data_IF_029896730488
#
_entry.id   IF_029896730488
#
_cell.length_a   1.000
_cell.length_b   1.000
_cell.length_c   1.000
_cell.angle_alpha   90.00
_cell.angle_beta   90.00
_cell.angle_gamma   90.00
#
_symmetry.space_group_name_H-M   'P 1'
#
loop_
_entity.id
_entity.type
_entity.pdbx_description
1 polymer ?
#
# COMPACT_ATOMS: atom_id res chain seq x y z
N UNK A 1 35.40 48.03 -0.81
CA UNK A 1 35.62 46.47 -0.86
C UNK A 1 33.64 46.35 -0.87
N UNK A 2 33.07 47.05 -1.26
CA UNK A 2 32.42 46.06 -2.96
C UNK A 2 31.22 44.99 -2.28
N UNK A 3 30.66 45.39 -2.35
CA UNK A 3 29.13 44.96 -2.13
C UNK A 3 28.88 43.93 -3.49
N UNK A 4 29.11 44.51 -4.29
CA UNK A 4 29.34 43.70 -5.66
C UNK A 4 29.84 42.11 -5.44
N UNK A 5 30.99 41.81 -4.52
CA UNK A 5 31.91 40.69 -4.75
C UNK A 5 30.74 39.78 -3.53
N UNK A 6 30.04 40.27 -2.54
CA UNK A 6 28.94 39.80 -1.87
C UNK A 6 28.06 39.46 -2.57
N UNK A 7 27.32 39.88 -3.44
CA UNK A 7 26.51 39.78 -4.23
C UNK A 7 27.16 38.66 -5.57
N UNK A 8 28.16 38.42 -5.81
CA UNK A 8 28.86 37.38 -7.44
C UNK A 8 29.10 36.10 -6.19
N UNK A 9 29.49 36.31 -4.97
CA UNK A 9 29.77 35.27 -4.33
C UNK A 9 28.48 34.26 -3.68
N UNK A 10 27.26 35.30 -3.27
CA UNK A 10 25.88 34.93 -2.65
C UNK A 10 25.53 34.24 -4.22
N UNK A 11 25.63 34.63 -5.31
CA UNK A 11 25.11 33.89 -6.39
C UNK A 11 25.99 32.51 -6.67
N UNK A 12 26.72 32.46 -6.42
CA UNK A 12 27.89 31.42 -7.12
C UNK A 12 27.64 30.62 -6.22
N UNK A 13 27.30 30.52 -4.57
CA UNK A 13 27.16 29.63 -4.27
C UNK A 13 25.56 29.09 -4.39
N UNK A 14 24.63 30.16 -4.47
CA UNK A 14 23.63 29.70 -4.80
C UNK A 14 23.37 28.82 -5.81
N UNK A 15 23.82 29.22 -7.25
CA UNK A 15 23.58 28.05 -8.31
C UNK A 15 24.47 27.09 -8.35
N UNK A 16 25.61 26.97 -7.26
CA UNK A 16 26.56 25.69 -7.01
C UNK A 16 25.38 24.47 -6.13
N UNK A 17 24.89 25.10 -5.25
CA UNK A 17 23.69 24.23 -4.47
C UNK A 17 22.04 23.68 -5.23
N UNK A 18 21.88 24.92 -6.32
CA UNK A 18 21.20 24.40 -7.10
C UNK A 18 21.29 23.49 -8.16
N UNK A 19 22.47 23.30 -8.28
CA UNK A 19 23.17 22.49 -9.53
C UNK A 19 23.03 21.32 -8.46
N UNK A 20 24.20 21.34 -6.96
CA UNK A 20 24.26 20.31 -6.24
C UNK A 20 22.46 19.43 -5.88
N UNK A 21 21.33 20.02 -5.96
CA UNK A 21 20.34 19.91 -5.61
C UNK A 21 19.54 19.15 -7.28
N UNK A 22 19.95 19.56 -8.12
CA UNK A 22 19.57 19.10 -9.88
C UNK A 22 20.59 18.23 -9.89
N UNK A 23 21.72 17.49 -9.39
CA UNK A 23 22.57 16.41 -9.66
C UNK A 23 21.62 15.31 -8.60
N UNK A 24 21.49 15.56 -7.43
CA UNK A 24 20.84 14.75 -6.41
C UNK A 24 19.38 14.19 -7.34
N UNK A 25 18.77 15.01 -7.73
CA UNK A 25 17.58 14.53 -8.16
C UNK A 25 17.78 13.56 -9.54
N UNK A 26 18.40 14.30 -10.14
CA UNK A 26 18.86 13.36 -11.61
C UNK A 26 19.76 12.02 -11.44
N UNK A 27 20.41 11.85 -10.11
CA UNK A 27 20.85 10.66 -9.34
C UNK A 27 20.01 9.57 -9.00
N UNK A 28 18.76 10.51 -8.35
CA UNK A 28 17.90 9.84 -7.51
C UNK A 28 16.90 8.63 -9.05
N UNK A 29 16.62 9.51 -9.82
CA UNK A 29 15.89 9.41 -11.17
C UNK A 29 16.85 7.85 -11.77
N UNK A 30 17.97 8.41 -12.36
CA UNK A 30 19.07 7.71 -12.72
C UNK A 30 19.21 5.88 -11.98
N UNK A 31 19.27 6.00 -10.70
CA UNK A 31 19.13 4.79 -9.59
C UNK A 31 17.77 4.06 -9.96
N UNK A 32 16.82 4.76 -10.30
CA UNK A 32 15.67 4.32 -10.88
C UNK A 32 15.79 3.52 -12.05
N UNK A 33 16.46 3.82 -13.01
CA UNK A 33 16.22 3.42 -14.25
C UNK A 33 17.56 2.00 -14.58
N UNK A 34 18.67 2.46 -13.70
CA UNK A 34 19.61 1.37 -13.65
C UNK A 34 19.58 0.27 -13.02
N UNK A 35 18.00 -0.23 -12.43
CA UNK A 35 17.60 -0.77 -11.62
C UNK A 35 17.07 -1.81 -12.48
N UNK A 36 16.08 -0.96 -12.87
CA UNK A 36 15.18 -1.24 -14.04
C UNK A 36 15.84 -1.85 -15.43
N UNK A 37 17.07 -1.40 -16.07
CA UNK A 37 17.62 -1.86 -17.57
C UNK A 37 18.40 -3.00 -16.79
N UNK A 38 18.26 -3.89 -15.69
CA UNK A 38 18.99 -5.02 -15.44
C UNK A 38 18.05 -6.14 -15.22
N UNK A 39 16.72 -5.91 -14.92
CA UNK A 39 16.28 -6.58 -14.64
C UNK A 39 15.43 -7.39 -15.86
N UNK A 40 15.50 -7.09 -17.11
CA UNK A 40 15.71 -8.01 -18.12
C UNK A 40 16.62 -9.27 -18.13
N UNK A 41 17.35 -8.94 -17.76
CA UNK A 41 18.26 -10.34 -17.87
C UNK A 41 18.47 -11.15 -17.36
N UNK A 42 17.58 -11.13 -16.33
CA UNK A 42 17.58 -12.14 -15.13
C UNK A 42 16.99 -13.32 -15.31
N UNK A 43 15.81 -12.79 -16.04
CA UNK A 43 15.03 -13.17 -17.04
C UNK A 43 14.49 -13.71 -17.82
N UNK A 44 15.06 -13.97 -18.75
CA UNK A 44 15.36 -13.85 -20.32
C UNK A 44 16.60 -14.70 -20.35
N UNK A 45 16.37 -15.98 -20.46
CA UNK A 45 17.49 -17.41 -20.61
C UNK A 45 17.33 -18.64 -19.34
N UNK A 46 16.26 -18.88 -20.07
CA UNK A 46 16.32 -19.96 -20.39
C UNK A 46 16.86 -21.55 -19.78
N UNK A 47 16.43 -23.18 -20.74
CA UNK A 47 16.08 -23.51 -21.59
C UNK A 47 14.57 -24.61 -21.20
N UNK A 48 14.05 -24.81 -21.92
CA UNK A 48 13.28 -25.90 -22.57
C UNK A 48 13.06 -27.75 -22.06
N UNK A 49 11.70 -27.94 -21.64
CA UNK A 49 11.41 -29.62 -22.55
C UNK A 49 10.66 -30.56 -21.65
N UNK A 50 9.40 -30.83 -22.17
CA UNK A 50 8.90 -31.97 -21.88
C UNK A 50 7.40 -32.36 -21.04
N UNK A 51 6.33 -32.87 -21.03
CA UNK A 51 6.79 -33.79 -22.49
C UNK A 51 4.93 -33.61 -23.22
N UNK A 52 5.00 -34.55 -24.29
CA UNK A 52 3.27 -34.71 -24.24
C UNK A 52 3.15 -35.62 -24.23
N UNK A 53 1.78 -36.41 -24.08
CA UNK A 53 1.25 -37.53 -24.03
C UNK A 53 0.70 -38.03 -22.50
N UNK A 54 -1.02 -38.40 -22.39
CA UNK A 54 -1.14 -38.76 -21.47
C UNK A 54 -2.85 -38.49 -20.93
N UNK A 55 -3.65 -38.49 -21.76
CA UNK A 55 -5.27 -39.10 -20.96
C UNK A 55 -5.89 -38.34 -19.67
N UNK A 56 -6.68 -37.41 -20.47
CA UNK A 56 -8.10 -37.57 -20.18
C UNK A 56 -8.56 -37.93 -18.22
N UNK A 57 -8.77 -36.47 -18.03
CA UNK A 57 -10.53 -36.32 -17.40
C UNK A 57 -10.78 -35.09 -16.51
N UNK A 58 -11.58 -34.48 -16.46
CA UNK A 58 -11.44 -33.04 -15.95
C UNK A 58 -11.67 -31.72 -16.74
N UNK A 59 -12.59 -31.56 -17.60
CA UNK A 59 -13.12 -30.49 -18.19
C UNK A 59 -14.35 -30.24 -17.25
N UNK A 60 -13.67 -29.02 -16.63
CA UNK A 60 -14.46 -27.16 -16.40
C UNK A 60 -13.90 -27.21 -15.74
N UNK A 61 -12.64 -26.15 -15.35
CA UNK A 61 -12.60 -25.34 -14.34
C UNK A 61 -11.65 -23.91 -15.22
N UNK A 62 -10.89 -24.21 -16.30
CA UNK A 62 -9.87 -22.99 -16.69
C UNK A 62 -10.85 -21.97 -17.72
N UNK A 63 -11.73 -21.62 -17.04
CA UNK A 63 -12.64 -20.70 -17.99
C UNK A 63 -13.23 -19.21 -17.61
N UNK A 64 -13.13 -18.92 -16.08
CA UNK A 64 -13.78 -18.13 -15.19
C UNK A 64 -13.01 -16.99 -14.21
N UNK A 65 -11.84 -16.60 -14.56
CA UNK A 65 -11.01 -15.21 -13.69
C UNK A 65 -10.33 -14.44 -14.89
N UNK A 66 -11.15 -14.12 -16.12
CA UNK A 66 -10.59 -13.68 -17.23
C UNK A 66 -11.45 -12.12 -17.11
N UNK A 67 -12.57 -11.87 -16.27
CA UNK A 67 -13.60 -11.21 -16.21
C UNK A 67 -14.02 -10.76 -14.83
N UNK A 68 -12.87 -10.13 -13.45
CA UNK A 68 -13.51 -9.51 -12.50
C UNK A 68 -12.35 -8.37 -12.00
N UNK A 69 -11.67 -8.19 -12.96
CA UNK A 69 -10.13 -6.97 -12.51
C UNK A 69 -10.45 -5.87 -13.65
N UNK A 70 -11.46 -5.09 -14.23
CA UNK A 70 -11.81 -4.55 -14.97
C UNK A 70 -12.60 -3.20 -15.02
N UNK A 71 -12.93 -2.75 -13.56
CA UNK A 71 -13.61 -1.83 -13.09
C UNK A 71 -12.49 -1.06 -11.84
N UNK A 72 -11.40 -0.86 -11.87
CA UNK A 72 -10.72 0.48 -11.57
C UNK A 72 -9.54 0.69 -12.01
N UNK A 73 -10.10 2.24 -12.58
CA UNK A 73 -9.15 2.96 -13.24
C UNK A 73 -8.74 2.93 -14.16
N UNK A 74 -9.17 2.99 -15.58
CA UNK A 74 -8.56 3.62 -16.87
C UNK A 74 -7.73 4.99 -16.80
N UNK A 75 -7.08 5.23 -15.68
CA UNK A 75 -6.36 6.28 -15.42
C UNK A 75 -5.50 6.17 -16.39
N UNK A 76 -6.04 7.61 -17.70
CA UNK A 76 -5.02 7.97 -18.70
C UNK A 76 -3.50 8.37 -17.69
N UNK A 77 -2.21 7.58 -18.57
CA UNK A 77 -1.24 7.80 -17.85
C UNK A 77 -0.21 8.98 -17.94
N UNK A 78 -0.92 9.84 -18.23
CA UNK A 78 -0.26 11.19 -18.48
C UNK A 78 -1.03 12.20 -17.51
N UNK A 79 -1.99 12.46 -17.18
CA UNK A 79 -2.52 13.53 -16.58
C UNK A 79 -2.98 13.43 -14.83
N UNK A 80 -2.64 12.42 -14.02
CA UNK A 80 -2.21 12.21 -12.94
C UNK A 80 -0.83 12.93 -12.51
N UNK A 81 0.01 12.78 -13.12
CA UNK A 81 1.44 13.64 -12.67
C UNK A 81 1.16 15.16 -12.87
N UNK A 82 0.57 15.57 -13.48
CA UNK A 82 0.55 16.96 -13.64
C UNK A 82 -0.33 17.23 -12.55
N UNK A 83 -1.20 16.59 -12.11
CA UNK A 83 -2.07 17.14 -10.89
C UNK A 83 -1.76 16.55 -9.43
N UNK A 84 -0.92 15.77 -9.37
CA UNK A 84 -0.14 15.16 -8.20
C UNK A 84 0.56 16.57 -7.41
N UNK A 85 1.29 17.16 -8.66
CA UNK A 85 2.48 17.95 -8.68
C UNK A 85 2.15 19.07 -8.36
N UNK A 86 0.70 20.11 -8.49
CA UNK A 86 0.09 21.10 -8.38
C UNK A 86 -0.12 21.62 -7.00
N UNK A 87 -0.38 20.33 -6.30
CA UNK A 87 -0.78 20.55 -4.42
C UNK A 87 0.65 21.25 -3.92
N UNK A 88 2.10 20.55 -4.27
CA UNK A 88 3.03 20.93 -3.77
C UNK A 88 3.71 21.99 -4.07
N UNK A 89 3.34 22.10 -6.00
CA UNK A 89 4.14 23.67 -6.53
C UNK A 89 2.74 24.48 -5.85
N UNK A 90 1.71 24.74 -6.32
CA UNK A 90 1.00 25.83 -5.18
C UNK A 90 1.31 26.24 -3.96
N UNK A 91 1.47 25.06 -3.12
CA UNK A 91 2.26 25.52 -1.75
C UNK A 91 3.62 25.89 -1.95
N UNK A 92 4.56 25.54 -2.54
CA UNK A 92 5.79 26.37 -3.03
C UNK A 92 5.39 27.09 -2.89
N UNK A 93 5.21 27.96 -4.16
CA UNK A 93 4.58 29.46 -4.87
C UNK A 93 4.22 30.24 -4.16
N UNK A 94 3.34 29.38 -3.53
CA UNK A 94 2.73 30.34 -2.01
C UNK A 94 3.50 30.87 -1.32
N UNK A 95 4.35 30.17 -0.53
CA UNK A 95 5.97 30.33 -0.04
C UNK A 95 6.36 31.14 -0.66
N UNK A 96 7.06 31.35 -1.65
CA UNK A 96 7.96 32.10 -2.47
C UNK A 96 7.57 33.36 -2.69
N UNK A 97 6.01 33.53 -2.80
CA UNK A 97 5.42 34.89 -2.83
C UNK A 97 5.38 35.57 -1.71
N UNK A 98 5.29 34.79 -0.71
CA UNK A 98 4.63 35.45 0.51
C UNK A 98 5.96 36.11 1.45
N UNK A 99 7.38 35.25 1.36
CA UNK A 99 8.70 35.56 1.79
C UNK A 99 10.01 36.42 1.19
N UNK A 100 9.81 36.15 -0.02
CA UNK A 100 10.38 36.98 -0.76
C UNK A 100 12.29 36.90 -0.59
N UNK A 101 12.88 37.21 -2.12
CA UNK A 101 14.50 36.93 -1.70
C UNK A 101 14.54 35.62 -1.74
N UNK A 102 15.93 35.50 -1.50
CA UNK A 102 16.80 33.70 -1.76
C UNK A 102 16.58 33.16 -0.68
N UNK A 103 16.58 33.69 0.35
CA UNK A 103 15.73 32.78 1.59
C UNK A 103 14.35 31.95 1.11
N UNK A 104 13.64 32.20 0.41
CA UNK A 104 12.06 31.98 0.19
C UNK A 104 12.13 31.15 -0.87
N UNK A 105 13.47 30.74 -1.69
CA UNK A 105 13.62 29.81 -2.99
C UNK A 105 14.40 28.67 -1.95
N UNK A 106 15.28 28.74 -1.08
CA UNK A 106 15.68 27.69 -0.34
C UNK A 106 14.76 27.23 0.42
N UNK A 107 13.85 27.55 1.14
CA UNK A 107 13.18 27.17 1.93
C UNK A 107 11.79 26.48 1.21
N UNK A 108 11.43 26.65 0.20
CA UNK A 108 10.78 26.15 -0.98
C UNK A 108 11.23 24.94 -1.74
N UNK A 109 12.68 25.12 -1.74
CA UNK A 109 13.21 23.87 -2.25
C UNK A 109 13.17 22.63 -1.04
N UNK A 110 13.68 23.15 0.65
CA UNK A 110 13.66 21.92 1.08
C UNK A 110 12.34 21.26 1.53
N UNK A 111 11.14 22.53 1.36
CA UNK A 111 9.71 21.83 2.17
C UNK A 111 9.41 20.82 0.44
N UNK A 112 9.68 21.39 -0.82
CA UNK A 112 9.08 20.77 -1.98
C UNK A 112 10.23 19.18 -1.44
N UNK A 113 11.14 19.15 -1.25
CA UNK A 113 12.20 17.97 -1.56
C UNK A 113 11.51 17.28 0.00
N UNK A 114 11.41 17.81 1.28
CA UNK A 114 10.48 16.98 2.31
C UNK A 114 9.15 16.30 2.13
N UNK A 115 8.64 17.37 1.14
CA UNK A 115 7.10 16.59 0.86
C UNK A 115 7.26 15.33 0.06
N UNK A 116 8.09 15.56 -0.90
CA UNK A 116 8.32 14.90 -1.81
C UNK A 116 8.70 13.19 -1.60
N UNK A 117 9.81 13.28 -0.62
CA UNK A 117 10.28 12.30 0.02
C UNK A 117 9.31 11.27 1.19
N UNK A 118 8.42 12.39 1.74
CA UNK A 118 6.88 11.84 2.11
C UNK A 118 6.54 11.57 1.46
N UNK A 119 5.83 12.03 0.28
CA UNK A 119 4.73 11.53 -0.40
C UNK A 119 5.19 9.74 -0.72
N UNK A 120 6.57 9.87 -1.58
CA UNK A 120 7.27 8.45 -1.90
C UNK A 120 7.22 7.47 -1.03
N UNK A 121 7.53 8.13 0.47
CA UNK A 121 7.35 6.66 1.28
C UNK A 121 6.07 6.88 2.24
N UNK A 122 4.83 7.52 1.63
CA UNK A 122 3.48 7.44 2.25
C UNK A 122 3.10 6.34 0.87
N UNK A 123 3.52 6.18 -0.20
CA UNK A 123 2.88 5.53 -1.15
C UNK A 123 3.59 4.28 -1.18
N UNK A 124 4.87 4.10 -0.84
CA UNK A 124 5.78 2.33 -0.41
C UNK A 124 4.81 2.04 0.55
N UNK A 125 4.65 2.37 2.00
CA UNK A 125 4.05 1.91 2.52
C UNK A 125 1.96 1.85 2.50
N UNK A 126 1.65 2.89 1.81
CA UNK A 126 0.02 2.04 1.59
C UNK A 126 0.15 1.08 0.13
N UNK A 127 1.50 1.16 -0.70
CA UNK A 127 1.37 -0.15 -1.67
C UNK A 127 2.16 -1.34 -0.68
N UNK A 128 2.36 -1.70 0.24
CA UNK A 128 2.94 -2.56 1.16
C UNK A 128 1.67 -3.00 2.14
N UNK A 129 0.73 -1.96 2.53
CA UNK A 129 -0.71 -2.09 3.16
C UNK A 129 -1.63 -3.17 2.50
N UNK A 130 -1.49 -2.58 1.08
CA UNK A 130 -2.50 -2.92 0.11
C UNK A 130 -2.44 -4.45 -0.24
N UNK A 131 -1.12 -4.76 -0.47
CA UNK A 131 -0.70 -6.08 -0.59
C UNK A 131 -0.82 -6.77 0.40
N UNK A 132 -0.99 -6.64 1.96
CA UNK A 132 -0.94 -7.26 3.31
C UNK A 132 -2.33 -7.38 3.11
N UNK A 133 -3.30 -6.27 2.82
CA UNK A 133 -4.57 -6.36 3.16
C UNK A 133 -5.33 -7.31 1.96
N UNK A 134 -4.83 -7.59 0.26
CA UNK A 134 -5.16 -8.45 -0.11
C UNK A 134 -5.15 -9.56 0.08
N UNK A 135 -3.90 -10.41 0.73
CA UNK A 135 -3.27 -11.50 1.51
C UNK A 135 -4.60 -11.98 2.49
N UNK A 136 -4.64 -10.90 3.03
CA UNK A 136 -5.70 -10.68 4.44
C UNK A 136 -7.08 -11.37 3.97
N UNK A 137 -7.38 -10.70 3.01
CA UNK A 137 -8.55 -11.16 2.32
C UNK A 137 -8.81 -12.17 1.89
N UNK A 138 -7.73 -13.09 1.16
CA UNK A 138 -7.92 -14.47 1.10
C UNK A 138 -7.64 -15.12 1.76
N UNK A 139 -7.12 -15.12 2.65
CA UNK A 139 -6.81 -15.92 4.19
C UNK A 139 -7.89 -16.53 4.74
N UNK A 140 -9.08 -15.51 4.96
CA UNK A 140 -11.02 -16.24 5.45
C UNK A 140 -11.17 -17.25 4.75
N UNK A 141 -11.00 -17.24 3.50
CA UNK A 141 -11.78 -18.39 2.35
C UNK A 141 -11.03 -19.59 2.46
N UNK A 142 -9.46 -19.13 2.61
CA UNK A 142 -8.85 -20.33 2.64
C UNK A 142 -8.90 -20.79 3.90
N UNK A 143 -9.03 -20.00 5.21
CA UNK A 143 -9.37 -20.98 6.56
C UNK A 143 -10.74 -22.08 6.19
N UNK A 144 -11.62 -20.55 5.75
CA UNK A 144 -12.88 -21.85 5.81
C UNK A 144 -13.28 -23.20 4.67
N UNK A 145 -12.28 -22.82 4.07
CA UNK A 145 -12.16 -23.73 2.87
C UNK A 145 -10.87 -25.16 3.82
N UNK A 146 -10.27 -24.82 4.41
CA UNK A 146 -9.36 -25.96 5.26
C UNK A 146 -10.33 -26.22 6.12
N UNK A 147 -10.47 -25.57 6.78
CA UNK A 147 -11.70 -26.18 7.97
C UNK A 147 -12.74 -27.45 7.59
N UNK A 148 -13.58 -27.05 6.30
CA UNK A 148 -14.12 -27.63 5.27
C UNK A 148 -13.20 -29.23 5.19
N UNK A 149 -12.23 -29.55 4.66
CA UNK A 149 -11.32 -30.22 4.31
C UNK A 149 -11.19 -30.86 5.83
N UNK A 150 -10.84 -30.24 6.50
CA UNK A 150 -10.48 -31.34 7.89
C UNK A 150 -11.94 -31.85 8.54
N UNK A 151 -12.89 -31.26 8.59
CA UNK A 151 -13.95 -31.39 8.80
C UNK A 151 -14.53 -32.74 7.89
N UNK A 152 -14.23 -33.12 6.84
CA UNK A 152 -14.09 -33.82 5.62
C UNK A 152 -13.48 -35.32 5.81
N UNK A 153 -12.85 -34.90 7.03
CA UNK A 153 -11.53 -35.94 7.63
C UNK A 153 -10.21 -35.88 6.76
N UNK A 154 -10.25 -35.01 6.34
CA UNK A 154 -8.99 -34.96 5.41
C UNK A 154 -7.84 -34.35 6.57
N UNK A 155 -6.17 -34.88 5.78
CA UNK A 155 -5.44 -34.32 6.76
C UNK A 155 -5.02 -32.73 6.67
N UNK A 156 -3.76 -32.42 7.14
CA UNK A 156 -3.71 -30.98 7.10
C UNK A 156 -2.68 -30.92 6.07
N UNK A 157 -1.96 -31.85 5.21
CA UNK A 157 -1.15 -31.63 4.08
C UNK A 157 -2.29 -32.05 2.59
N UNK A 158 -3.18 -32.71 2.80
CA UNK A 158 -4.35 -32.78 1.77
C UNK A 158 -5.41 -32.04 1.94
N UNK A 159 -5.54 -31.35 2.61
CA UNK A 159 -6.42 -29.81 3.28
C UNK A 159 -5.73 -28.63 2.21
N UNK A 160 -4.21 -28.56 2.65
CA UNK A 160 -3.35 -27.60 1.99
C UNK A 160 -3.40 -28.01 0.39
N UNK A 161 -2.86 -29.43 -0.18
CA UNK A 161 -3.38 -29.16 -1.54
C UNK A 161 -4.48 -29.24 -1.97
N UNK A 162 -5.65 -29.51 -1.78
CA UNK A 162 -7.10 -29.37 -2.06
C UNK A 162 -7.22 -28.07 -1.99
N UNK A 163 -6.63 -27.36 -1.10
CA UNK A 163 -7.13 -25.38 -1.10
C UNK A 163 -6.53 -24.90 -1.39
N UNK A 164 -4.83 -25.21 -1.94
CA UNK A 164 -4.01 -24.34 -3.13
C UNK A 164 -4.19 -24.98 -4.40
N UNK A 165 -4.77 -25.46 -4.98
CA UNK A 165 -5.51 -26.23 -6.15
C UNK A 165 -6.75 -25.36 -6.32
N UNK A 166 -7.44 -24.83 -5.57
CA UNK A 166 -8.86 -24.21 -6.05
C UNK A 166 -8.64 -22.51 -5.70
N UNK A 167 -7.88 -22.45 -5.27
CA UNK A 167 -7.84 -20.65 -4.74
C UNK A 167 -6.72 -20.64 -5.64
N UNK A 168 -6.69 -19.04 -6.13
CA UNK A 168 -5.71 -19.06 -6.98
C UNK A 168 -5.03 -17.78 -5.76
N UNK A 169 -3.90 -16.77 -5.86
CA UNK A 169 -3.05 -15.72 -5.24
C UNK A 169 -2.16 -16.16 -4.58
N UNK A 170 -1.54 -14.99 -3.90
CA UNK A 170 -0.12 -15.18 -2.96
C UNK A 170 -0.60 -16.40 -1.65
N UNK A 171 -2.02 -16.81 -1.07
CA UNK A 171 -2.24 -17.64 -0.28
C UNK A 171 -1.95 -18.93 -0.60
N UNK A 172 -2.73 -19.38 -1.81
CA UNK A 172 -2.82 -20.43 -2.79
C UNK A 172 -1.25 -20.91 -2.88
N UNK A 173 -0.72 -20.04 -3.55
CA UNK A 173 0.78 -20.47 -3.95
C UNK A 173 1.65 -21.16 -2.56
N UNK A 174 1.52 -20.30 -1.46
CA UNK A 174 2.56 -20.70 -0.18
C UNK A 174 1.38 -21.80 0.46
N UNK A 175 -0.01 -22.46 -0.14
CA UNK A 175 0.07 -23.66 1.05
C UNK A 175 -0.01 -24.63 -0.53
N UNK A 176 0.52 -24.55 -1.55
CA UNK A 176 1.12 -25.53 -2.88
C UNK A 176 2.36 -25.80 -2.41
N UNK A 177 3.20 -24.61 -2.09
CA UNK A 177 4.12 -24.97 -1.58
C UNK A 177 4.47 -25.58 -0.24
N UNK A 178 3.72 -25.61 0.69
CA UNK A 178 3.74 -25.78 1.78
C UNK A 178 3.30 -27.57 1.70
N UNK A 179 2.30 -27.89 0.74
CA UNK A 179 1.98 -29.41 0.65
C UNK A 179 2.98 -30.10 -0.16
N UNK A 180 3.80 -29.02 -0.72
CA UNK A 180 4.46 -29.63 -1.94
C UNK A 180 5.95 -30.36 -0.94
N UNK A 181 5.95 -29.55 0.11
CA UNK A 181 7.51 -29.32 0.91
C UNK A 181 6.81 -30.58 2.18
N UNK A 182 5.43 -30.69 2.52
CA UNK A 182 5.20 -32.24 3.36
C UNK A 182 5.18 -33.18 2.63
N UNK A 183 4.65 -33.27 0.73
CA UNK A 183 5.20 -34.40 0.43
C UNK A 183 6.49 -35.01 0.37
N UNK A 184 7.51 -34.25 -0.02
CA UNK A 184 8.78 -34.67 0.53
C UNK A 184 9.57 -35.00 1.28
N UNK A 185 8.61 -35.24 2.29
CA UNK A 185 8.87 -35.73 4.20
C UNK A 185 9.08 -34.12 4.85
N UNK A 186 9.36 -33.04 4.41
CA UNK A 186 9.62 -32.26 5.54
C UNK A 186 8.68 -31.84 6.77
N UNK A 187 9.74 -31.41 7.75
CA UNK A 187 9.48 -31.73 8.99
C UNK A 187 7.57 -30.16 9.17
N UNK A 188 6.44 -30.18 9.77
CA UNK A 188 5.53 -29.77 9.98
C UNK A 188 6.05 -28.71 10.58
N UNK A 189 6.74 -28.74 11.87
CA UNK A 189 7.13 -27.39 12.69
C UNK A 189 8.00 -26.52 11.96
N UNK A 190 8.52 -26.73 10.55
CA UNK A 190 9.71 -26.03 9.87
C UNK A 190 8.41 -25.55 8.49
N UNK A 191 8.19 -25.96 7.87
CA UNK A 191 7.36 -25.81 6.81
C UNK A 191 6.05 -25.30 7.15
N UNK A 192 4.89 -25.18 8.06
CA UNK A 192 3.90 -24.32 8.01
C UNK A 192 4.41 -22.66 9.08
N UNK A 193 5.07 -22.22 9.58
CA UNK A 193 5.73 -21.09 10.21
C UNK A 193 6.31 -20.15 8.78
N UNK A 194 6.40 -20.93 7.41
CA UNK A 194 6.65 -20.34 6.11
C UNK A 194 5.38 -19.75 5.85
N UNK A 195 4.43 -20.26 6.14
CA UNK A 195 2.86 -19.92 5.80
C UNK A 195 2.34 -18.43 7.10
N UNK A 196 3.15 -18.42 8.30
CA UNK A 196 3.21 -17.35 8.47
C UNK A 196 3.92 -16.32 8.46
N UNK A 197 4.70 -16.08 7.31
CA UNK A 197 5.55 -14.83 6.98
C UNK A 197 4.43 -14.49 6.31
N UNK A 198 3.07 -14.81 5.63
CA UNK A 198 1.99 -14.17 5.03
C UNK A 198 1.26 -13.09 6.23
N UNK A 199 0.82 -11.95 5.90
CA UNK A 199 0.54 -11.10 7.17
C UNK A 199 -1.53 -11.61 7.73
N UNK A 200 -1.20 -12.42 9.25
CA UNK A 200 -2.57 -12.20 9.74
C UNK A 200 -2.58 -14.43 9.55
N UNK A 201 -1.51 -14.77 8.68
CA UNK A 201 -1.66 -16.45 8.89
C UNK A 201 -1.34 -16.92 9.16
N UNK A 202 -0.35 -16.75 10.93
CA UNK A 202 0.27 -17.22 11.69
C UNK A 202 -0.72 -17.92 12.46
N UNK A 203 -2.24 -17.68 13.29
CA UNK A 203 -2.76 -18.75 13.94
C UNK A 203 -3.14 -19.39 13.26
N UNK A 204 -3.57 -19.16 12.28
CA UNK A 204 -3.83 -20.82 10.83
C UNK A 204 -2.67 -21.62 10.91
N UNK A 205 -1.68 -20.95 10.26
CA UNK A 205 -0.43 -21.71 10.71
C UNK A 205 0.41 -22.88 11.59
N UNK A 206 -0.17 -22.18 12.93
CA UNK A 206 0.39 -22.97 14.22
C UNK A 206 -0.83 -23.67 14.78
N UNK A 207 -1.57 -23.35 14.05
CA UNK A 207 -2.75 -24.49 13.97
C UNK A 207 -2.57 -25.84 13.19
N UNK A 208 -2.47 -25.72 11.83
CA UNK A 208 -2.09 -26.57 11.07
C UNK A 208 -0.99 -27.33 11.71
N UNK A 209 -0.09 -26.59 11.88
CA UNK A 209 1.45 -27.65 12.51
C UNK A 209 1.20 -28.60 13.59
N UNK A 210 0.08 -27.77 14.41
CA UNK A 210 -0.34 -28.81 15.75
C UNK A 210 -1.17 -30.14 15.48
N UNK A 211 -2.25 -29.72 14.27
CA UNK A 211 -2.96 -30.71 13.33
C UNK A 211 -1.99 -31.82 13.04
N UNK A 212 -0.85 -31.06 12.07
CA UNK A 212 0.10 -32.32 11.98
C UNK A 212 0.55 -33.09 12.95
N UNK A 213 1.69 -32.84 14.00
CA UNK A 213 1.73 -33.04 14.82
C UNK A 213 1.13 -34.21 15.61
N UNK A 214 0.13 -33.94 15.97
CA UNK A 214 -1.29 -34.49 16.84
C UNK A 214 -2.10 -35.48 16.19
N UNK A 215 -1.98 -35.41 15.00
CA UNK A 215 -3.04 -36.01 14.33
C UNK A 215 -4.63 -35.80 14.40
N UNK A 216 -4.43 -35.02 15.40
CA UNK A 216 -5.94 -34.82 15.75
C UNK A 216 -6.72 -33.57 15.07
N UNK A 217 -7.64 -33.38 14.47
CA UNK A 217 -8.79 -32.77 13.52
C UNK A 217 -8.75 -31.61 14.13
N UNK A 218 -8.15 -30.22 13.32
CA UNK A 218 -8.14 -28.79 14.05
C UNK A 218 -9.03 -28.35 13.40
N UNK A 219 -10.52 -28.55 13.38
CA UNK A 219 -11.63 -28.37 13.00
C UNK A 219 -12.13 -26.92 13.26
N UNK A 220 -12.87 -27.30 14.57
CA UNK A 220 -13.04 -26.09 15.56
C UNK A 220 -12.38 -24.61 15.56
N UNK A 221 -10.75 -25.36 15.85
CA UNK A 221 -9.88 -24.31 15.96
C UNK A 221 -9.88 -23.69 14.29
N UNK A 222 -10.00 -24.15 13.96
CA UNK A 222 -9.39 -23.46 12.10
C UNK A 222 -10.94 -22.74 11.92
N UNK A 223 -11.70 -23.54 12.03
CA UNK A 223 -13.25 -22.81 12.06
C UNK A 223 -13.23 -21.24 12.74
N UNK A 224 -12.98 -21.41 13.76
CA UNK A 224 -12.76 -20.23 14.90
C UNK A 224 -11.90 -19.20 14.09
N UNK A 225 -10.64 -19.75 13.83
CA UNK A 225 -9.88 -18.55 13.25
C UNK A 225 -10.03 -17.93 12.09
N UNK A 226 -10.73 -19.03 11.11
CA UNK A 226 -11.69 -18.21 9.56
C UNK A 226 -12.72 -17.26 10.27
N UNK A 227 -13.65 -17.71 11.19
CA UNK A 227 -14.19 -16.49 11.78
C UNK A 227 -13.84 -15.00 12.52
N UNK A 228 -12.74 -15.26 13.16
CA UNK A 228 -12.14 -13.91 13.91
C UNK A 228 -12.04 -13.27 12.28
N UNK A 229 -11.19 -13.95 11.38
CA UNK A 229 -10.56 -13.30 9.62
C UNK A 229 -11.23 -13.01 9.33
N UNK A 230 -12.83 -12.98 9.51
CA UNK A 230 -14.00 -12.76 8.59
C UNK A 230 -14.59 -11.45 9.48
N UNK A 231 -14.55 -11.55 10.55
CA UNK A 231 -14.66 -10.30 11.67
C UNK A 231 -14.40 -9.46 11.17
N UNK A 232 -12.73 -8.92 10.88
CA UNK A 232 -11.67 -8.69 11.19
C UNK A 232 -12.02 -7.51 9.59
N UNK A 233 -12.19 -7.88 8.27
CA UNK A 233 -12.73 -7.67 7.24
C UNK A 233 -13.71 -7.06 7.39
N UNK A 234 -14.98 -7.49 8.14
CA UNK A 234 -16.15 -6.48 8.03
C UNK A 234 -16.33 -5.50 9.30
N UNK A 235 -15.01 -5.30 10.16
CA UNK A 235 -14.43 -4.39 10.86
C UNK A 235 -13.62 -3.69 10.33
N UNK A 236 -12.83 -3.67 9.03
CA UNK A 236 -11.90 -3.15 8.12
C UNK A 236 -13.36 -2.06 7.04
N UNK A 237 -14.20 -3.18 6.83
CA UNK A 237 -15.32 -2.39 5.70
C UNK A 237 -15.88 -1.39 6.27
N UNK A 238 -16.31 -1.38 7.70
CA UNK A 238 -16.88 -0.23 8.18
C UNK A 238 -15.97 0.46 8.79
N UNK A 239 -14.68 0.30 9.22
CA UNK A 239 -14.00 1.35 9.17
C UNK A 239 -13.82 2.42 8.09
N UNK A 240 -13.41 1.85 7.01
CA UNK A 240 -13.49 2.47 5.79
C UNK A 240 -14.73 2.94 4.91
N UNK A 241 -16.09 2.72 5.42
CA UNK A 241 -16.95 3.12 5.12
C UNK A 241 -17.16 4.43 5.62
N UNK A 242 -16.84 4.50 7.66
CA UNK A 242 -16.85 5.57 8.48
C UNK A 242 -15.69 6.88 7.74
N UNK A 243 -14.84 6.33 7.68
CA UNK A 243 -13.72 7.51 6.81
C UNK A 243 -14.10 8.35 5.43
N UNK A 244 -14.72 7.28 4.90
CA UNK A 244 -15.22 7.97 3.70
C UNK A 244 -16.45 9.07 3.96
N UNK A 245 -17.18 8.69 5.03
CA UNK A 245 -18.30 9.94 5.60
C UNK A 245 -17.49 11.02 6.36
N UNK A 246 -16.75 10.95 6.95
CA UNK A 246 -15.66 12.26 7.16
C UNK A 246 -15.20 12.54 5.94
N UNK A 247 -14.32 12.17 4.80
CA UNK A 247 -13.77 12.88 3.64
C UNK A 247 -14.72 13.52 2.58
N UNK A 248 -15.93 12.82 3.01
CA UNK A 248 -17.18 13.64 2.00
C UNK A 248 -17.40 15.38 2.73
N UNK A 249 -17.75 15.36 4.39
CA UNK A 249 -18.21 16.28 4.67
C UNK A 249 -16.61 17.52 5.12
N UNK A 250 -15.49 16.64 5.09
CA UNK A 250 -14.55 17.88 5.09
C UNK A 250 -14.32 19.34 4.41
N UNK A 251 -14.83 18.59 2.97
CA UNK A 251 -14.70 20.23 1.81
C UNK A 251 -15.91 20.68 2.37
N UNK A 252 -16.94 20.61 2.39
CA UNK A 252 -18.22 21.54 3.51
C UNK A 252 -17.64 22.11 4.25
N UNK A 253 -17.02 21.58 6.06
CA UNK A 253 -16.41 22.29 7.04
C UNK A 253 -15.29 22.91 6.96
N UNK A 254 -14.44 22.59 5.50
CA UNK A 254 -13.63 23.43 5.51
C UNK A 254 -13.94 24.43 4.56
N UNK A 255 -14.77 24.83 3.54
CA UNK A 255 -15.39 26.06 2.92
C UNK A 255 -16.10 27.00 3.87
N UNK A 256 -17.21 25.90 5.16
CA UNK A 256 -18.37 26.66 5.92
C UNK A 256 -17.39 27.86 6.83
N UNK A 257 -16.26 26.87 7.01
CA UNK A 257 -15.93 27.99 8.14
C UNK A 257 -15.08 29.16 8.27
N UNK A 258 -14.40 29.46 6.94
CA UNK A 258 -13.99 30.91 6.23
C UNK A 258 -15.13 31.83 6.24
N UNK A 259 -16.05 31.26 5.70
CA UNK A 259 -17.04 32.47 5.36
C UNK A 259 -18.30 32.34 6.51
N UNK A 260 -18.26 31.63 7.64
CA UNK A 260 -18.76 31.90 8.81
C UNK A 260 -17.99 32.99 9.47
N UNK A 261 -16.88 33.11 9.46
CA UNK A 261 -15.72 33.85 10.27
C UNK A 261 -15.67 35.18 9.81
N UNK A 262 -15.85 35.02 8.26
CA UNK A 262 -15.52 36.60 7.51
C UNK A 262 -17.35 37.35 8.04
N UNK A 263 -18.01 36.75 7.66
CA UNK A 263 -19.40 37.10 7.47
C UNK A 263 -20.70 37.07 8.76
N UNK A 264 -20.35 36.43 9.56
CA UNK A 264 -20.48 36.64 11.16
C UNK A 264 -19.89 36.48 11.97
N UNK A 265 -18.72 36.36 12.55
CA UNK A 265 -17.95 36.71 13.84
C UNK A 265 -17.55 38.08 13.62
N UNK A 266 -16.28 38.37 12.24
CA UNK A 266 -15.82 39.41 12.49
C UNK A 266 -16.45 40.54 12.47
N UNK A 267 -17.55 40.70 11.46
CA UNK A 267 -18.36 41.74 12.04
C UNK A 267 -19.13 42.06 13.82
N UNK A 268 -19.05 41.23 14.05
CA UNK A 268 -19.71 41.17 15.71
C UNK A 268 -18.50 41.52 16.78
N UNK A 269 -17.41 41.07 16.32
CA UNK A 269 -16.17 41.16 17.64
C UNK A 269 -15.68 43.12 17.08
N UNK A 270 -15.90 43.68 15.71
CA UNK A 270 -15.48 44.86 15.38
C UNK A 270 -16.60 45.49 16.42
N UNK A 271 -17.54 45.13 16.19
CA UNK A 271 -18.82 46.23 16.99
C UNK A 271 -18.55 46.41 18.14
N UNK A 272 -18.08 45.32 18.99
CA UNK A 272 -17.74 45.00 20.25
C UNK A 272 -16.79 45.75 20.75
N UNK A 273 -14.81 45.89 19.65
CA UNK A 273 -14.40 46.46 20.42
C UNK A 273 -14.47 47.86 19.89
N UNK A 274 -15.12 47.96 19.38
CA UNK A 274 -15.33 49.13 18.83
C UNK A 274 -16.06 50.64 20.16
N UNK A 275 -17.15 49.81 20.69
CA UNK A 275 -18.14 49.98 22.03
C UNK A 275 -16.94 49.68 23.36
N UNK A 276 -15.95 49.43 23.25
CA UNK A 276 -15.35 48.90 24.75
C UNK A 276 -14.31 50.36 24.57
N UNK A 277 -13.66 50.00 23.35
CA UNK A 277 -12.46 51.50 22.94
C UNK A 277 -12.74 52.71 22.96
N UNK A 278 -14.30 53.12 22.33
CA UNK A 278 -14.99 54.08 22.51
C UNK A 278 -15.30 54.86 23.29
N UNK A 279 -15.02 54.43 24.87
CA UNK A 279 -15.82 54.66 26.12
C UNK A 279 -14.40 54.53 26.98
N UNK A 280 -13.51 55.92 26.55
CA UNK A 280 -12.75 56.56 27.54
C UNK A 280 -12.73 57.72 26.27
#
# INVERSE_FOLDING_TARGET
MSAEVVHRVGMALAAMTAVLCAMALVRETHRGRAVRRRLPAVWSGGPDRRGRDGARTGASARGRWRRRTATVSGGVPGKSRLLEWAGPLGAAGLVVILVGGMAGVLVGLAVGYGAHRRLVRQRGAEAARAAAAEVRSELAPAGDLLAACLAAGAGPREAAEAVGRTLDGPVAERLRQVAAELRLGGEPAVVWPRLAALPGAEGLARCMERAGISGVPAVESASRIAAELRAEQARAATAQARRAGVLVTLPLSACFLPAFLTLGVAPVLIGLAGGLLGRN
#
